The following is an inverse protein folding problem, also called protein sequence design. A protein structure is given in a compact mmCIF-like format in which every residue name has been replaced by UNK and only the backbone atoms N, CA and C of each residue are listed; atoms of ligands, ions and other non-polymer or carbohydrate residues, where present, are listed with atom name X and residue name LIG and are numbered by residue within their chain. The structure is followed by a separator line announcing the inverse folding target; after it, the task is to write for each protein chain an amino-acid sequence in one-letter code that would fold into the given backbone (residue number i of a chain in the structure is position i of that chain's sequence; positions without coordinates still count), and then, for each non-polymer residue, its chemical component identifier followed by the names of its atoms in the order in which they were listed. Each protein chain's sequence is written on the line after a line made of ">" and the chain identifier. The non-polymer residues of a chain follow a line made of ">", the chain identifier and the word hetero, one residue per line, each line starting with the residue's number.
data_IF_135160841202
#
_entry.id   IF_135160841202
#
_cell.length_a   1.000
_cell.length_b   1.000
_cell.length_c   1.000
_cell.angle_alpha   90.00
_cell.angle_beta   90.00
_cell.angle_gamma   90.00
#
_symmetry.space_group_name_H-M   'P 1'
#
loop_
_entity.id
_entity.type
_entity.pdbx_description
1 polymer ?
#
# COMPACT_ATOMS: atom_id res chain seq x y z
N UNK A 1 -11.94 -8.09 53.91
CA UNK A 1 -11.21 -8.86 52.46
C UNK A 1 -11.92 -7.85 51.20
N UNK A 2 -10.96 -6.91 50.92
CA UNK A 2 -11.34 -6.12 49.43
C UNK A 2 -10.75 -6.91 48.21
N UNK A 3 -10.95 -7.46 47.82
CA UNK A 3 -10.37 -8.34 46.27
C UNK A 3 -10.08 -6.98 45.20
N UNK A 4 -8.99 -6.38 45.03
CA UNK A 4 -8.68 -5.81 44.45
C UNK A 4 -8.41 -6.35 42.61
N UNK A 5 -9.15 -6.48 41.85
CA UNK A 5 -9.17 -6.90 40.54
C UNK A 5 -8.09 -6.24 39.43
N UNK A 6 -7.38 -6.87 38.78
CA UNK A 6 -6.43 -5.92 38.42
C UNK A 6 -6.63 -6.62 37.07
N UNK A 7 -7.45 -5.80 36.20
CA UNK A 7 -8.15 -6.63 35.09
C UNK A 7 -6.38 -5.86 33.96
N UNK A 8 -6.32 -7.18 33.63
CA UNK A 8 -5.19 -7.02 32.86
C UNK A 8 -5.49 -6.64 31.15
N UNK A 9 -5.53 -5.47 30.77
CA UNK A 9 -6.21 -5.22 29.62
C UNK A 9 -4.82 -6.00 28.34
N UNK A 10 -5.71 -6.96 28.10
CA UNK A 10 -4.88 -7.86 26.50
C UNK A 10 -5.02 -6.81 25.38
N UNK A 11 -3.82 -5.94 25.08
CA UNK A 11 -3.65 -5.80 23.62
C UNK A 11 -3.14 -6.61 22.74
N UNK A 12 -5.18 -6.81 22.59
CA UNK A 12 -4.35 -7.63 21.02
C UNK A 12 -3.83 -7.01 19.88
N UNK A 13 -3.12 -7.33 19.44
CA UNK A 13 -2.71 -6.78 17.96
C UNK A 13 -3.79 -6.96 17.23
N UNK A 14 -4.52 -5.46 16.64
CA UNK A 14 -5.39 -5.07 15.22
C UNK A 14 -4.13 -5.56 14.05
N UNK A 15 -4.71 -6.30 13.75
CA UNK A 15 -4.16 -6.49 11.88
C UNK A 15 -3.90 -5.17 11.23
N UNK A 16 -2.94 -4.76 11.40
CA UNK A 16 -2.65 -3.29 10.71
C UNK A 16 -3.27 -3.76 9.14
N UNK A 17 -4.40 -3.11 8.76
CA UNK A 17 -5.06 -3.32 7.38
C UNK A 17 -4.44 -2.29 7.04
N UNK A 18 -3.31 -2.74 5.88
CA UNK A 18 -2.78 -1.88 5.39
C UNK A 18 -3.56 -0.99 4.47
N UNK A 19 -3.14 0.31 4.36
CA UNK A 19 -3.79 1.49 3.79
C UNK A 19 -3.61 1.28 2.37
N UNK A 20 -3.56 0.03 1.75
CA UNK A 20 -3.39 -0.03 0.55
C UNK A 20 -4.12 1.17 -0.32
N UNK A 21 -3.04 2.45 -0.64
CA UNK A 21 -3.83 3.68 -1.43
C UNK A 21 -4.60 2.58 -2.86
N UNK A 22 -5.18 4.03 -3.14
CA UNK A 22 -6.52 3.50 -4.02
C UNK A 22 -5.26 3.13 -5.66
N UNK A 23 -4.75 2.45 -5.47
CA UNK A 23 -4.42 1.75 -6.51
C UNK A 23 -5.46 1.12 -7.20
N UNK A 24 -5.13 1.77 -8.84
CA UNK A 24 -6.96 1.20 -10.18
C UNK A 24 -5.95 -0.19 -10.40
N UNK A 25 -5.98 -1.21 -9.42
CA UNK A 25 -6.07 -2.47 -10.12
C UNK A 25 -7.04 -2.90 -10.97
N UNK A 26 -6.98 -3.49 -11.90
CA UNK A 26 -7.64 -3.65 -12.99
C UNK A 26 -7.89 -5.18 -12.87
N UNK A 27 -9.19 -5.21 -13.06
CA UNK A 27 -9.63 -6.45 -12.31
C UNK A 27 -10.27 -7.28 -13.48
N UNK A 28 -9.67 -8.97 -12.90
CA UNK A 28 -9.64 -9.60 -14.45
C UNK A 28 -10.77 -10.08 -14.50
N UNK A 29 -11.52 -10.44 -15.73
CA UNK A 29 -12.28 -11.13 -16.19
C UNK A 29 -12.44 -12.43 -16.73
N UNK A 30 -13.49 -13.08 -15.68
CA UNK A 30 -13.52 -14.62 -15.44
C UNK A 30 -13.88 -15.32 -17.03
N UNK A 31 -14.38 -14.78 -17.71
CA UNK A 31 -14.72 -15.62 -19.09
C UNK A 31 -13.73 -15.31 -19.89
N UNK A 32 -12.64 -14.15 -19.94
CA UNK A 32 -10.96 -14.38 -20.65
C UNK A 32 -10.49 -15.05 -19.56
N UNK A 33 -10.19 -14.85 -18.75
CA UNK A 33 -9.09 -15.88 -17.79
C UNK A 33 -9.75 -17.68 -18.27
N UNK A 34 -10.88 -17.51 -18.16
CA UNK A 34 -10.98 -19.62 -18.20
C UNK A 34 -11.05 -19.87 -19.68
N UNK A 35 -11.34 -18.94 -20.70
CA UNK A 35 -10.61 -19.21 -22.41
C UNK A 35 -9.75 -19.16 -22.92
N UNK A 36 -9.11 -18.24 -21.89
CA UNK A 36 -7.82 -18.13 -22.12
C UNK A 36 -6.44 -18.71 -21.44
N UNK A 37 -6.73 -18.57 -20.25
CA UNK A 37 -5.50 -19.30 -18.96
C UNK A 37 -6.00 -20.73 -18.59
N UNK A 38 -7.61 -20.76 -18.70
CA UNK A 38 -8.00 -22.71 -18.16
C UNK A 38 -8.08 -23.24 -19.11
N UNK A 39 -8.38 -22.57 -20.62
CA UNK A 39 -8.15 -23.13 -21.68
C UNK A 39 -9.19 -24.32 -21.40
N UNK A 40 -10.62 -23.66 -20.47
CA UNK A 40 -11.77 -24.64 -20.31
C UNK A 40 -12.84 -24.30 -21.83
N UNK A 41 -13.72 -25.21 -22.10
CA UNK A 41 -14.36 -24.83 -23.18
C UNK A 41 -15.91 -24.20 -22.59
N UNK A 42 -16.16 -23.37 -23.31
CA UNK A 42 -16.91 -22.20 -23.80
C UNK A 42 -18.35 -22.21 -22.95
N UNK A 43 -19.23 -23.61 -22.58
CA UNK A 43 -20.13 -23.94 -22.64
C UNK A 43 -19.88 -24.31 -20.75
N UNK A 44 -18.72 -24.64 -20.31
CA UNK A 44 -18.10 -24.86 -18.88
C UNK A 44 -17.73 -23.46 -18.39
N UNK A 45 -17.48 -22.32 -18.74
CA UNK A 45 -17.16 -20.85 -18.68
C UNK A 45 -18.23 -20.03 -18.45
N UNK A 46 -19.50 -20.55 -19.29
CA UNK A 46 -20.81 -19.89 -19.30
C UNK A 46 -21.41 -20.55 -17.79
N UNK A 47 -21.37 -21.76 -17.48
CA UNK A 47 -21.73 -22.57 -16.08
C UNK A 47 -21.43 -21.79 -15.43
N UNK A 48 -20.13 -21.19 -14.96
CA UNK A 48 -19.76 -20.28 -13.66
C UNK A 48 -19.84 -21.21 -12.36
N UNK A 49 -19.14 -22.34 -12.64
CA UNK A 49 -19.30 -23.70 -11.68
C UNK A 49 -18.86 -23.24 -10.76
N UNK A 50 -18.90 -23.36 -9.43
CA UNK A 50 -18.55 -22.85 -7.66
C UNK A 50 -16.78 -23.15 -8.29
N UNK A 51 -16.00 -24.36 -8.09
CA UNK A 51 -15.00 -24.49 -8.55
C UNK A 51 -14.17 -24.03 -9.97
N UNK A 52 -14.57 -23.45 -10.40
CA UNK A 52 -13.72 -22.54 -11.34
C UNK A 52 -13.77 -21.82 -10.87
N UNK A 53 -14.99 -20.53 -10.61
CA UNK A 53 -14.69 -19.47 -9.53
C UNK A 53 -13.98 -19.30 -8.79
N UNK A 54 -13.86 -20.38 -7.80
CA UNK A 54 -12.46 -20.21 -6.56
C UNK A 54 -11.33 -20.40 -7.10
N UNK A 55 -11.49 -21.62 -7.86
CA UNK A 55 -9.98 -21.05 -9.18
C UNK A 55 -9.38 -20.00 -9.32
N UNK A 56 -10.48 -18.99 -10.47
CA UNK A 56 -10.51 -17.74 -10.55
C UNK A 56 -10.10 -17.08 -9.95
N UNK A 57 -11.00 -16.98 -8.62
CA UNK A 57 -10.60 -15.97 -7.70
C UNK A 57 -9.27 -15.99 -6.87
N UNK A 58 -8.56 -17.46 -6.55
CA UNK A 58 -7.55 -17.62 -6.20
C UNK A 58 -6.57 -17.47 -7.05
N UNK A 59 -6.29 -17.09 -8.67
CA UNK A 59 -5.51 -16.92 -9.79
C UNK A 59 -5.30 -15.37 -9.69
N UNK A 60 -6.55 -14.39 -9.78
CA UNK A 60 -6.99 -13.22 -9.11
C UNK A 60 -5.91 -12.44 -8.07
N UNK A 61 -6.06 -13.47 -7.00
CA UNK A 61 -5.72 -12.87 -5.49
C UNK A 61 -4.38 -12.53 -5.96
N UNK A 62 -3.70 -13.76 -6.67
CA UNK A 62 -2.02 -14.08 -6.55
C UNK A 62 -1.62 -13.01 -7.76
N UNK A 63 -2.30 -12.52 -9.07
CA UNK A 63 -1.83 -11.59 -9.97
C UNK A 63 -1.82 -10.35 -9.55
N UNK A 64 -3.27 -9.84 -8.87
CA UNK A 64 -3.45 -8.77 -7.94
C UNK A 64 -2.58 -7.98 -7.21
N UNK A 65 -2.04 -9.13 -6.41
CA UNK A 65 -0.40 -8.83 -5.59
C UNK A 65 0.52 -8.19 -6.13
N UNK A 66 1.10 -8.32 -7.27
CA UNK A 66 2.20 -8.10 -8.24
C UNK A 66 1.92 -6.68 -8.95
N UNK A 67 0.00 -6.39 -9.10
CA UNK A 67 0.23 -5.70 -9.57
C UNK A 67 0.09 -3.58 -8.85
N UNK A 68 -0.53 -4.08 -7.87
CA UNK A 68 -0.14 -2.60 -6.54
C UNK A 68 1.13 -2.37 -6.59
N UNK A 69 2.43 -3.68 -6.40
CA UNK A 69 3.48 -2.97 -5.80
C UNK A 69 4.30 -2.58 -7.33
N UNK A 70 4.10 -2.69 -8.63
CA UNK A 70 3.95 -1.73 -9.59
C UNK A 70 3.53 -0.87 -9.78
N UNK A 71 2.13 -0.80 -9.24
CA UNK A 71 1.18 0.68 -9.33
C UNK A 71 2.03 1.53 -8.55
N UNK A 72 2.54 1.31 -7.35
CA UNK A 72 3.19 2.32 -5.94
C UNK A 72 4.70 2.46 -6.90
N UNK A 73 5.26 1.52 -7.45
CA UNK A 73 6.98 2.01 -7.72
C UNK A 73 6.55 3.05 -9.23
N UNK A 74 5.76 3.23 -9.86
CA UNK A 74 5.38 3.84 -10.96
C UNK A 74 4.97 5.17 -10.08
N UNK A 75 4.02 5.17 -9.52
CA UNK A 75 3.80 6.23 -9.12
C UNK A 75 5.35 7.37 -8.09
N UNK A 76 5.66 6.25 -7.02
CA UNK A 76 6.97 7.25 -6.92
C UNK A 76 7.56 7.33 -7.96
N UNK A 77 7.99 6.71 -8.68
CA UNK A 77 8.91 7.45 -10.46
C UNK A 77 8.16 8.77 -10.51
N UNK A 78 7.01 8.92 -11.14
CA UNK A 78 6.12 9.99 -11.20
C UNK A 78 6.39 11.07 -10.20
N UNK A 79 6.58 10.95 -8.96
CA UNK A 79 6.63 12.00 -7.72
C UNK A 79 8.03 11.88 -7.82
N UNK A 80 8.80 11.30 -7.79
CA UNK A 80 10.43 11.70 -8.03
C UNK A 80 10.96 12.39 -9.44
N UNK A 81 10.34 12.35 -10.59
CA UNK A 81 10.50 13.35 -12.03
C UNK A 81 9.80 14.48 -11.90
N UNK A 82 8.98 15.00 -11.09
CA UNK A 82 8.44 15.94 -10.95
C UNK A 82 8.90 16.74 -9.96
N UNK A 83 9.69 16.36 -8.60
CA UNK A 83 10.55 16.72 -7.95
C UNK A 83 11.18 17.32 -8.69
N UNK A 84 12.47 16.06 -9.21
CA UNK A 84 13.38 17.07 -10.20
C UNK A 84 13.24 18.14 -11.16
N UNK A 85 11.80 17.71 -11.91
CA UNK A 85 12.23 18.64 -12.86
C UNK A 85 11.51 20.04 -12.39
N UNK A 86 10.71 19.43 -10.98
CA UNK A 86 10.74 20.98 -10.49
C UNK A 86 11.40 21.80 -9.68
N UNK A 87 12.50 20.80 -9.22
CA UNK A 87 13.58 21.76 -8.41
C UNK A 87 14.89 22.22 -9.32
N UNK A 88 14.15 23.58 -9.84
CA UNK A 88 15.42 24.36 -10.59
C UNK A 88 16.25 25.14 -8.95
N UNK A 89 17.60 24.08 -8.66
CA UNK A 89 18.18 25.14 -7.92
C UNK A 89 18.50 26.50 -7.47
N UNK A 90 18.01 27.40 -8.51
CA UNK A 90 18.03 28.87 -8.57
C UNK A 90 16.70 29.33 -7.82
N UNK A 91 15.45 28.82 -7.83
CA UNK A 91 14.10 29.16 -7.01
C UNK A 91 14.41 28.62 -5.88
N UNK A 92 14.79 27.49 -5.26
CA UNK A 92 14.71 27.00 -4.32
C UNK A 92 16.47 26.73 -3.73
N UNK A 93 16.76 27.70 -3.11
CA UNK A 93 18.29 27.50 -2.44
C UNK A 93 18.06 26.96 -1.53
N UNK A 94 19.38 26.18 -1.06
CA UNK A 94 19.62 25.48 0.00
C UNK A 94 20.07 25.65 1.28
N UNK A 95 19.75 27.06 1.13
CA UNK A 95 20.17 28.00 2.51
C UNK A 95 19.52 28.17 3.52
N UNK A 96 18.08 28.03 3.07
CA UNK A 96 17.00 27.79 4.18
C UNK A 96 17.34 26.68 5.21
N UNK A 97 17.85 25.48 4.66
CA UNK A 97 17.55 23.92 5.66
C UNK A 97 18.79 23.82 6.41
N UNK A 98 19.89 24.84 6.35
CA UNK A 98 20.89 24.21 7.00
C UNK A 98 20.87 25.65 8.35
N UNK A 99 19.82 26.35 8.52
CA UNK A 99 19.85 27.28 9.69
C UNK A 99 18.56 27.22 10.60
N UNK A 100 17.63 26.22 9.89
CA UNK A 100 16.44 25.73 10.84
C UNK A 100 16.86 24.51 11.88
N UNK A 101 17.98 23.34 10.91
CA UNK A 101 18.50 22.45 12.30
C UNK A 101 19.64 22.69 13.05
N UNK A 102 20.24 24.12 12.75
CA UNK A 102 21.05 24.56 13.35
C UNK A 102 20.73 25.19 15.19
N UNK A 103 19.32 25.83 15.32
CA UNK A 103 18.27 26.56 15.99
C UNK A 103 17.68 25.58 17.15
N UNK A 104 17.78 24.26 16.93
CA UNK A 104 17.11 23.82 17.59
C UNK A 104 17.79 23.02 18.62
N UNK A 105 19.32 23.23 18.92
CA UNK A 105 20.37 22.44 19.76
C UNK A 105 20.56 23.58 21.07
N UNK A 106 20.07 24.51 21.27
CA UNK A 106 20.58 25.92 22.23
C UNK A 106 18.91 26.21 22.80
N UNK A 107 18.11 25.39 23.09
CA UNK A 107 16.96 25.95 24.15
C UNK A 107 16.87 24.83 25.16
N UNK A 108 17.98 24.83 26.09
CA UNK A 108 18.04 24.47 27.35
C UNK A 108 18.51 24.91 28.47
N UNK A 109 17.36 25.66 29.12
CA UNK A 109 17.87 26.77 30.42
C UNK A 109 18.79 25.74 31.57
N UNK A 110 20.16 26.56 32.41
CA UNK A 110 20.27 25.72 33.17
C UNK A 110 19.35 26.10 34.39
N UNK A 111 18.96 25.06 35.57
CA UNK A 111 18.21 24.45 36.69
C UNK A 111 19.02 25.14 37.77
N UNK A 112 19.01 26.71 38.33
CA UNK A 112 19.57 26.98 39.92
C UNK A 112 18.29 26.83 40.61
#
# INVERSE_FOLDING_TARGET
>A
MVLSGLTAALAAPLPALAQYGNYRVQSMNFDLWCQEDAKLPVERCDKRLPEDVQVFEAHRAKVEQYEIDYLRQKDNAIRLDRNILHADPVDDPLSKSQTQQRQDVTRTPPRN
#
